data_IF_127072720224
#
_entry.id   IF_127072720224
#
_cell.length_a   1.000
_cell.length_b   1.000
_cell.length_c   1.000
_cell.angle_alpha   90.00
_cell.angle_beta   90.00
_cell.angle_gamma   90.00
#
_symmetry.space_group_name_H-M   'P 1'
#
loop_
_entity.id
_entity.type
_entity.pdbx_description
1 polymer ?
#
# COMPACT_ATOMS: atom_id res chain seq x y z
N UNK A 1 -3.14 -36.98 -8.70
CA UNK A 1 -3.93 -36.38 -8.10
C UNK A 1 -4.01 -34.87 -8.64
N UNK A 2 -4.81 -34.11 -9.10
CA UNK A 2 -5.36 -33.20 -9.47
C UNK A 2 -5.36 -32.20 -8.13
N UNK A 3 -4.13 -31.51 -8.37
CA UNK A 3 -4.71 -29.78 -7.14
C UNK A 3 -5.47 -29.42 -7.51
N UNK A 4 -7.05 -29.11 -6.78
CA UNK A 4 -7.58 -28.06 -7.00
C UNK A 4 -7.12 -26.98 -6.65
N UNK A 5 -6.76 -25.79 -7.95
CA UNK A 5 -6.07 -24.51 -7.26
C UNK A 5 -7.96 -23.47 -6.89
N UNK A 6 -7.78 -23.64 -5.76
CA UNK A 6 -8.59 -22.29 -5.04
C UNK A 6 -8.19 -21.24 -5.30
N UNK A 7 -8.77 -20.15 -6.14
CA UNK A 7 -8.34 -18.62 -6.16
C UNK A 7 -8.54 -18.13 -5.08
N UNK A 8 -8.23 -17.04 -4.37
CA UNK A 8 -8.62 -16.32 -3.33
C UNK A 8 -8.46 -14.73 -3.85
N UNK A 9 -9.08 -13.75 -3.64
CA UNK A 9 -9.33 -12.43 -4.08
C UNK A 9 -8.75 -11.76 -2.75
N UNK A 10 -7.19 -11.74 -2.63
CA UNK A 10 -7.16 -10.83 -1.89
C UNK A 10 -6.88 -9.31 -1.33
N UNK A 11 -6.58 -8.60 -2.69
CA UNK A 11 -7.07 -7.19 -3.11
C UNK A 11 -8.46 -6.74 -3.69
N UNK A 12 -9.13 -6.16 -3.08
CA UNK A 12 -10.34 -5.61 -3.65
C UNK A 12 -9.92 -4.82 -5.11
N UNK A 13 -11.04 -4.47 -5.20
CA UNK A 13 -10.56 -3.06 -6.46
C UNK A 13 -10.54 -1.62 -5.97
N UNK A 14 -10.83 -1.56 -4.74
CA UNK A 14 -10.98 -0.37 -4.28
C UNK A 14 -9.87 -0.02 -3.49
N UNK A 15 -9.07 -1.07 -2.97
CA UNK A 15 -7.61 -0.89 -2.71
C UNK A 15 -7.05 -0.85 -4.18
N UNK A 16 -7.09 -1.73 -4.89
CA UNK A 16 -6.40 -1.03 -6.19
C UNK A 16 -6.28 0.12 -7.09
N UNK A 17 -7.45 0.25 -6.80
CA UNK A 17 -7.93 2.15 -7.17
C UNK A 17 -7.00 2.94 -6.43
N UNK A 18 -7.38 2.90 -5.07
CA UNK A 18 -6.77 3.42 -4.15
C UNK A 18 -5.00 3.78 -4.71
N UNK A 19 -4.41 2.36 -4.39
CA UNK A 19 -3.03 2.52 -5.21
C UNK A 19 -2.76 2.91 -6.00
N UNK A 20 -3.40 2.81 -7.65
CA UNK A 20 -2.93 3.38 -8.91
C UNK A 20 -3.32 5.10 -8.83
N UNK A 21 -4.38 5.16 -8.05
CA UNK A 21 -4.50 6.67 -7.82
C UNK A 21 -3.51 7.45 -6.98
N UNK A 22 -2.80 6.95 -5.91
CA UNK A 22 -1.93 7.53 -5.15
C UNK A 22 -0.63 7.56 -5.75
N UNK A 23 -0.23 6.14 -6.44
CA UNK A 23 1.26 6.24 -7.68
C UNK A 23 0.95 7.75 -8.64
N UNK A 24 -0.83 7.29 -9.46
CA UNK A 24 -0.32 8.79 -10.02
C UNK A 24 -0.85 10.17 -9.41
N UNK A 25 -1.16 10.48 -8.25
CA UNK A 25 -0.94 11.64 -7.54
C UNK A 25 0.63 11.81 -7.13
N UNK A 26 1.00 11.31 -6.53
CA UNK A 26 2.48 10.94 -6.04
C UNK A 26 3.65 11.27 -7.32
N UNK A 27 3.46 10.87 -8.15
CA UNK A 27 4.16 11.30 -9.57
C UNK A 27 4.23 12.71 -10.05
N UNK A 28 2.42 12.86 -10.18
CA UNK A 28 2.06 14.79 -10.68
C UNK A 28 2.75 15.01 -9.32
N UNK A 29 2.79 15.06 -8.12
CA UNK A 29 3.23 15.94 -7.29
C UNK A 29 4.70 16.05 -6.93
N UNK A 30 5.45 15.17 -7.57
CA UNK A 30 6.91 15.15 -7.43
C UNK A 30 7.37 15.93 -8.93
N UNK A 31 6.78 15.43 -10.25
CA UNK A 31 6.86 16.29 -11.21
C UNK A 31 6.46 18.15 -11.65
N UNK A 32 5.82 17.96 -10.33
CA UNK A 32 5.30 19.91 -10.25
C UNK A 32 5.78 20.41 -9.49
N UNK A 33 6.45 19.97 -8.77
CA UNK A 33 7.50 20.77 -7.28
C UNK A 33 7.86 21.48 -7.75
N UNK A 34 7.85 22.33 -7.30
CA UNK A 34 9.55 23.55 -7.08
C UNK A 34 10.94 23.11 -6.79
N UNK A 35 11.57 23.30 -8.08
CA UNK A 35 13.16 23.18 -7.54
C UNK A 35 13.75 24.03 -8.48
N UNK A 36 15.18 23.93 -8.12
CA UNK A 36 16.04 25.15 -8.68
C UNK A 36 17.07 24.49 -9.41
N UNK A 37 16.66 24.70 -10.89
CA UNK A 37 17.07 24.00 -11.98
C UNK A 37 16.50 23.28 -13.01
N UNK A 38 14.99 23.73 -12.74
CA UNK A 38 13.98 22.40 -13.48
C UNK A 38 13.91 20.87 -12.47
N UNK A 39 12.74 20.90 -12.63
CA UNK A 39 12.49 19.28 -12.65
C UNK A 39 11.13 19.53 -13.44
N UNK A 40 11.39 19.42 -15.00
CA UNK A 40 10.06 18.73 -15.75
C UNK A 40 9.11 19.41 -16.00
N UNK A 41 7.99 20.35 -15.15
CA UNK A 41 7.19 21.70 -15.14
C UNK A 41 7.32 22.27 -13.71
N UNK A 42 7.26 23.66 -13.80
CA UNK A 42 6.98 24.61 -12.50
C UNK A 42 5.42 24.84 -12.03
N UNK A 43 4.17 23.77 -12.39
CA UNK A 43 2.44 24.60 -11.90
C UNK A 43 2.77 24.24 -10.14
N UNK A 44 3.00 25.25 -9.45
CA UNK A 44 2.85 24.87 -8.11
C UNK A 44 1.30 25.00 -7.49
N UNK A 45 0.48 25.16 -8.66
CA UNK A 45 -1.43 25.11 -8.29
C UNK A 45 -1.51 23.68 -8.73
N UNK A 46 -0.40 22.89 -9.51
CA UNK A 46 -1.12 21.52 -9.89
C UNK A 46 -0.34 20.64 -8.82
N UNK A 47 0.91 21.38 -8.04
CA UNK A 47 1.23 20.53 -6.82
C UNK A 47 0.63 20.28 -5.85
N UNK A 48 0.26 21.51 -5.15
CA UNK A 48 -0.56 21.60 -4.06
C UNK A 48 -2.09 20.67 -4.40
N UNK A 49 -2.71 21.12 -5.49
CA UNK A 49 -3.47 19.91 -6.33
C UNK A 49 -4.22 18.45 -5.55
N UNK A 50 -2.07 18.04 -6.45
CA UNK A 50 -2.04 16.97 -5.79
C UNK A 50 -2.02 16.20 -4.68
N UNK A 51 -1.48 16.92 -3.49
CA UNK A 51 -1.59 17.03 -2.41
C UNK A 51 -2.57 16.99 -1.55
N UNK A 52 -3.97 17.80 -2.08
CA UNK A 52 -5.24 17.31 -1.71
C UNK A 52 -5.70 16.06 -1.82
N UNK A 53 -5.23 15.59 -3.20
CA UNK A 53 -5.88 14.36 -4.03
C UNK A 53 -5.30 13.33 -2.65
N UNK A 54 -3.92 13.22 -2.58
CA UNK A 54 -3.11 12.68 -1.73
C UNK A 54 -3.81 12.20 0.02
N UNK A 55 -4.11 13.61 -0.09
CA UNK A 55 -4.83 13.58 1.68
C UNK A 55 -5.84 12.51 1.79
N UNK A 56 -7.14 12.98 0.61
CA UNK A 56 -8.14 12.80 0.18
C UNK A 56 -8.13 10.92 0.17
N UNK A 57 -7.44 10.54 -0.63
CA UNK A 57 -6.56 8.95 -0.56
C UNK A 57 -6.21 7.93 0.56
N UNK A 58 -5.50 9.10 1.56
CA UNK A 58 -4.92 8.59 2.93
C UNK A 58 -6.26 8.62 3.71
N UNK A 59 -7.17 9.40 3.58
CA UNK A 59 -8.64 9.51 3.95
C UNK A 59 -9.06 8.32 3.99
N UNK A 60 -9.78 8.23 2.90
CA UNK A 60 -10.16 7.23 2.18
C UNK A 60 -9.63 5.70 2.72
N UNK A 61 -8.56 5.15 2.46
CA UNK A 61 -7.24 4.14 3.40
C UNK A 61 -7.51 4.43 4.46
N UNK A 62 -7.09 5.16 5.16
CA UNK A 62 -7.73 4.85 6.72
C UNK A 62 -9.15 4.13 6.89
N UNK A 63 -9.89 5.07 6.50
CA UNK A 63 -11.50 4.69 6.45
C UNK A 63 -11.82 2.84 6.33
N UNK A 64 -11.27 2.66 5.16
CA UNK A 64 -11.04 1.69 4.61
C UNK A 64 -10.72 0.76 5.42
N UNK A 65 -9.05 0.80 5.36
CA UNK A 65 -8.50 -0.14 6.91
C UNK A 65 -9.15 -0.08 8.06
N UNK A 66 -10.51 0.22 7.91
CA UNK A 66 -10.87 -0.17 9.63
C UNK A 66 -12.73 -1.08 9.31
N UNK A 67 -13.13 -0.65 8.23
CA UNK A 67 -14.08 -1.22 7.67
C UNK A 67 -14.34 -2.14 6.48
N UNK A 68 -13.06 -1.55 5.39
CA UNK A 68 -13.27 -2.80 4.36
C UNK A 68 -12.95 -4.20 4.42
N UNK A 69 -12.84 -4.75 3.07
CA UNK A 69 -13.11 -6.07 2.84
C UNK A 69 -11.76 -6.86 4.03
N UNK A 70 -12.16 -7.95 4.41
CA UNK A 70 -10.99 -8.55 4.93
C UNK A 70 -9.57 -8.27 5.39
N UNK A 71 -8.52 -8.28 3.78
CA UNK A 71 -7.68 -8.10 3.64
C UNK A 71 -6.97 -6.41 3.60
N UNK A 72 -7.93 -6.05 3.33
CA UNK A 72 -7.92 -4.33 3.71
C UNK A 72 -7.96 -3.77 4.72
N UNK A 73 -8.00 -4.53 5.98
CA UNK A 73 -7.96 -4.23 7.65
C UNK A 73 -6.84 -3.74 8.10
N UNK A 74 -6.48 -3.00 9.00
CA UNK A 74 -4.74 -2.85 9.39
C UNK A 74 -4.89 -4.16 10.38
N UNK A 75 -6.14 -5.02 10.85
CA UNK A 75 -5.48 -5.95 11.80
C UNK A 75 -5.51 -7.14 11.19
N UNK A 76 -5.30 -7.38 9.97
CA UNK A 76 -5.16 -8.57 9.17
C UNK A 76 -3.31 -8.36 8.73
N UNK A 77 -2.60 -7.58 8.75
CA UNK A 77 -1.61 -7.05 7.98
C UNK A 77 -0.40 -6.48 9.26
N UNK A 78 -1.36 -5.69 9.98
CA UNK A 78 -0.63 -5.04 11.11
C UNK A 78 0.01 -6.01 12.40
N UNK A 79 1.07 -6.52 12.70
CA UNK A 79 1.71 -7.32 13.75
C UNK A 79 2.40 -6.65 14.49
N UNK A 80 2.44 -7.19 15.37
CA UNK A 80 3.45 -6.28 16.67
C UNK A 80 5.33 -7.13 16.25
N UNK A 81 6.20 -6.04 16.61
CA UNK A 81 7.44 -6.29 16.36
C UNK A 81 7.99 -7.76 16.88
N UNK A 82 7.09 -8.55 18.18
CA UNK A 82 7.87 -9.61 18.29
C UNK A 82 7.96 -10.80 17.43
N UNK A 83 6.57 -10.49 16.30
CA UNK A 83 6.02 -11.30 15.65
C UNK A 83 6.91 -10.77 14.22
N UNK A 84 7.00 -9.60 13.94
CA UNK A 84 7.48 -9.24 12.60
C UNK A 84 9.46 -10.16 12.93
N UNK A 85 9.78 -9.77 14.08
CA UNK A 85 11.15 -10.23 14.25
C UNK A 85 11.34 -11.88 14.28
N UNK A 86 10.62 -12.93 14.70
CA UNK A 86 10.03 -14.37 14.79
C UNK A 86 10.06 -14.19 13.14
N UNK A 87 9.22 -13.91 12.48
CA UNK A 87 9.19 -13.82 11.16
C UNK A 87 11.02 -14.05 10.27
N UNK A 88 10.94 -12.62 10.41
CA UNK A 88 12.41 -12.16 9.77
C UNK A 88 13.00 -13.52 9.77
N UNK A 89 13.50 -13.85 11.29
CA UNK A 89 14.51 -15.47 11.45
C UNK A 89 14.12 -16.52 10.82
N UNK A 90 12.75 -16.90 10.71
CA UNK A 90 11.98 -17.93 9.90
C UNK A 90 12.48 -17.37 8.46
N UNK A 91 12.76 -16.06 7.96
CA UNK A 91 12.68 -15.70 6.59
C UNK A 91 14.36 -16.36 6.00
N UNK A 92 15.12 -15.73 7.00
CA UNK A 92 16.66 -15.52 6.68
C UNK A 92 16.77 -17.61 6.92
N UNK A 93 15.96 -18.19 7.76
CA UNK A 93 16.11 -19.91 8.08
C UNK A 93 15.41 -20.38 7.20
N UNK A 94 15.00 -19.60 5.81
CA UNK A 94 14.00 -20.14 5.07
C UNK A 94 13.02 -21.61 5.47
N UNK A 95 12.37 -21.00 6.67
CA UNK A 95 10.83 -21.54 7.40
C UNK A 95 9.66 -20.70 7.44
N UNK A 96 10.06 -19.52 6.68
CA UNK A 96 8.95 -18.52 6.93
C UNK A 96 7.45 -19.27 6.51
N UNK A 97 6.67 -19.00 6.96
CA UNK A 97 5.43 -19.86 7.22
C UNK A 97 4.75 -18.87 5.34
N UNK A 98 3.90 -19.11 4.81
CA UNK A 98 2.82 -18.41 3.78
C UNK A 98 1.77 -17.62 4.39
N UNK A 99 1.60 -15.94 3.76
CA UNK A 99 0.81 -15.45 4.34
C UNK A 99 0.09 -14.60 2.58
N UNK A 100 -1.25 -15.22 3.18
CA UNK A 100 -1.97 -14.72 1.43
C UNK A 100 -1.82 -13.27 1.02
N UNK A 101 -2.21 -12.12 2.18
CA UNK A 101 -1.56 -11.07 2.01
C UNK A 101 -0.38 -10.37 2.84
N UNK A 102 0.00 -9.41 3.22
CA UNK A 102 1.36 -9.01 3.61
C UNK A 102 1.62 -10.06 4.87
N UNK A 103 3.14 -10.45 4.99
CA UNK A 103 3.61 -11.19 5.64
C UNK A 103 4.36 -10.44 7.00
N UNK A 104 5.04 -10.72 8.14
CA UNK A 104 4.52 -9.82 9.22
C UNK A 104 6.13 -8.25 9.13
N UNK A 105 6.71 -8.79 8.27
CA UNK A 105 7.71 -7.46 8.04
C UNK A 105 7.30 -7.10 6.99
N UNK A 106 6.28 -7.33 6.05
CA UNK A 106 6.01 -6.71 5.05
C UNK A 106 4.51 -5.41 5.34
N UNK A 107 4.16 -5.85 6.30
CA UNK A 107 2.55 -5.28 7.09
C UNK A 107 3.19 -4.16 7.89
#
# INVERSE_FOLDING_TARGET
>A
MQSRTTRMAVWDKLIRLFHWSLLAAVVISFYTTKTTGQPFLFPIEVHAQSGYIIIGLLVFRFIWGLVGSPYARFSTFLYGPKKAAGYAKALITRRAPHYASHNPVGG
#
